data_IF_617086700242
#
_entry.id   IF_617086700242
#
_cell.length_a   1.000
_cell.length_b   1.000
_cell.length_c   1.000
_cell.angle_alpha   90.00
_cell.angle_beta   90.00
_cell.angle_gamma   90.00
#
_symmetry.space_group_name_H-M   'P 1'
#
loop_
_entity.id
_entity.type
_entity.pdbx_description
1 polymer ?
#
# COMPACT_ATOMS: atom_id res chain seq x y z
N UNK A 1 26.47 0.33 4.66
CA UNK A 1 26.85 -1.10 3.00
C UNK A 1 25.56 -0.77 2.50
N UNK A 2 25.76 -0.09 0.99
CA UNK A 2 24.67 0.28 0.23
C UNK A 2 23.84 -1.00 -0.12
N UNK A 3 22.64 -0.94 0.24
CA UNK A 3 21.71 -2.12 0.02
C UNK A 3 21.55 -2.05 -1.30
N UNK A 4 21.26 -3.47 -2.45
CA UNK A 4 21.67 -2.90 -3.99
C UNK A 4 19.43 -2.78 -3.90
N UNK A 5 19.59 -1.93 -4.98
CA UNK A 5 18.37 -1.90 -5.58
C UNK A 5 17.66 -2.64 -6.10
N UNK A 6 17.80 -3.81 -6.39
CA UNK A 6 17.49 -5.07 -6.74
C UNK A 6 16.65 -5.56 -5.27
N UNK A 7 17.83 -6.12 -3.91
CA UNK A 7 16.98 -6.17 -3.28
C UNK A 7 15.61 -5.38 -2.44
N UNK A 8 16.14 -4.19 -2.45
CA UNK A 8 15.31 -3.35 -1.92
C UNK A 8 14.06 -3.37 -2.60
N UNK A 9 13.59 -3.66 -3.66
CA UNK A 9 12.94 -3.79 -4.51
C UNK A 9 12.28 -5.15 -4.40
N UNK A 10 12.95 -6.55 -4.16
CA UNK A 10 12.09 -7.78 -4.19
C UNK A 10 11.66 -8.11 -2.83
N UNK A 11 12.66 -6.88 -1.58
CA UNK A 11 11.75 -6.99 -0.37
C UNK A 11 10.40 -6.04 -0.27
N UNK A 12 10.53 -4.99 -0.91
CA UNK A 12 8.68 -4.48 -1.09
C UNK A 12 7.68 -5.15 -1.66
N UNK A 13 8.33 -5.65 -3.39
CA UNK A 13 7.91 -6.65 -3.95
C UNK A 13 6.92 -7.91 -2.94
N UNK A 14 7.81 -8.43 -2.16
CA UNK A 14 7.35 -9.75 -1.40
C UNK A 14 6.36 -9.08 -0.32
N UNK A 15 6.26 -8.06 -0.23
CA UNK A 15 5.55 -7.53 1.18
C UNK A 15 4.32 -7.19 0.91
N UNK A 16 3.88 -7.39 -0.30
CA UNK A 16 2.98 -6.79 -0.89
C UNK A 16 1.22 -7.85 -1.05
N UNK A 17 2.15 -9.20 -0.18
CA UNK A 17 0.97 -10.35 0.07
C UNK A 17 0.60 -10.98 -1.43
N UNK A 18 -0.84 -10.84 -1.39
CA UNK A 18 -2.18 -10.93 -2.50
C UNK A 18 -2.17 -9.95 -3.14
N UNK A 19 -1.83 -8.72 -3.07
CA UNK A 19 -1.64 -7.42 -3.59
C UNK A 19 -0.78 -7.38 -4.75
N UNK A 20 -0.06 -8.92 -4.68
CA UNK A 20 1.50 -8.24 -5.68
C UNK A 20 1.32 -7.88 -6.95
N UNK A 21 2.43 -7.03 -6.81
CA UNK A 21 2.64 -6.12 -8.09
C UNK A 21 2.96 -7.04 -9.31
N UNK A 22 2.71 -6.68 -10.57
CA UNK A 22 2.62 -7.22 -12.15
C UNK A 22 4.51 -6.44 -12.33
N UNK A 23 4.66 -5.77 -12.00
CA UNK A 23 6.14 -5.08 -12.36
C UNK A 23 6.35 -3.80 -11.32
N UNK A 24 7.76 -3.19 -11.78
CA UNK A 24 7.89 -2.12 -10.92
C UNK A 24 9.29 -1.70 -11.10
N UNK A 25 9.65 -0.21 -10.50
CA UNK A 25 11.00 0.03 -11.08
C UNK A 25 11.77 0.86 -9.65
N UNK A 26 13.05 0.87 -9.77
CA UNK A 26 14.01 1.54 -8.41
C UNK A 26 13.85 2.84 -8.88
N UNK A 27 14.02 4.04 -8.62
CA UNK A 27 14.10 5.31 -9.08
C UNK A 27 14.83 6.17 -8.23
N UNK A 28 16.24 6.72 -8.53
CA UNK A 28 16.67 7.80 -7.08
C UNK A 28 16.46 8.69 -7.09
N UNK A 29 16.76 9.78 -6.09
CA UNK A 29 15.91 11.44 -6.42
C UNK A 29 16.44 11.83 -7.49
N UNK A 30 17.29 11.45 -8.46
CA UNK A 30 17.85 12.35 -9.48
C UNK A 30 16.73 11.98 -10.63
N UNK A 31 15.87 11.00 -10.42
CA UNK A 31 14.91 10.48 -11.70
C UNK A 31 15.75 9.03 -12.14
N UNK A 32 16.75 9.01 -11.87
CA UNK A 32 17.38 7.95 -12.65
C UNK A 32 17.04 6.43 -12.03
N UNK A 33 16.98 5.60 -13.28
CA UNK A 33 16.44 4.38 -13.14
C UNK A 33 17.48 3.67 -12.70
N UNK A 34 17.41 2.84 -11.55
CA UNK A 34 18.22 2.08 -10.66
C UNK A 34 18.25 0.46 -10.96
N UNK A 35 16.83 0.17 -10.78
CA UNK A 35 16.43 -1.41 -11.25
C UNK A 35 14.91 -1.01 -11.79
N UNK A 36 14.55 -1.85 -12.27
CA UNK A 36 13.40 -2.60 -13.34
C UNK A 36 13.34 -3.26 -13.38
N UNK A 37 11.77 -4.30 -13.13
CA UNK A 37 10.78 -5.30 -13.95
C UNK A 37 9.47 -4.87 -14.27
N UNK A 38 9.26 -5.76 -15.82
CA UNK A 38 8.11 -5.65 -16.13
C UNK A 38 7.59 -4.59 -15.81
N UNK A 39 8.28 -3.04 -16.25
CA UNK A 39 7.80 -1.69 -15.65
C UNK A 39 8.28 -1.08 -17.20
N UNK A 40 7.31 -0.95 -18.19
CA UNK A 40 7.58 -0.24 -19.90
C UNK A 40 6.89 1.21 -19.91
N UNK A 41 5.75 1.65 -18.79
CA UNK A 41 5.47 3.02 -19.26
C UNK A 41 6.35 4.01 -18.84
N UNK A 42 7.48 4.50 -19.64
CA UNK A 42 8.05 5.28 -19.52
C UNK A 42 7.61 6.89 -19.27
N UNK A 43 6.32 7.03 -19.79
CA UNK A 43 5.36 8.44 -19.55
C UNK A 43 4.84 8.92 -18.48
N UNK A 44 4.03 7.47 -17.53
CA UNK A 44 3.64 7.62 -16.46
C UNK A 44 4.93 7.58 -15.72
N UNK A 45 5.91 7.14 -15.86
CA UNK A 45 7.13 6.76 -14.86
C UNK A 45 7.72 8.23 -14.26
N UNK A 46 8.00 9.44 -15.44
CA UNK A 46 7.96 10.76 -15.34
C UNK A 46 6.94 11.59 -14.81
N UNK A 47 5.71 11.05 -14.73
CA UNK A 47 4.70 11.94 -14.35
C UNK A 47 4.82 11.49 -12.54
N UNK A 48 5.10 10.25 -12.35
CA UNK A 48 5.37 9.54 -10.99
C UNK A 48 6.30 10.22 -10.03
N UNK A 49 7.50 9.92 -10.93
CA UNK A 49 9.13 11.20 -10.41
C UNK A 49 8.55 12.33 -10.06
N UNK A 50 7.62 13.13 -10.70
CA UNK A 50 7.26 14.35 -10.18
C UNK A 50 6.75 14.71 -8.98
N UNK A 51 6.41 13.51 -8.38
CA UNK A 51 5.81 13.22 -7.15
C UNK A 51 6.77 13.12 -5.81
N UNK A 52 7.76 12.57 -6.33
CA UNK A 52 8.92 12.20 -5.37
C UNK A 52 8.89 13.57 -4.13
N UNK A 53 9.60 14.87 -4.69
CA UNK A 53 9.71 16.14 -3.90
C UNK A 53 8.48 16.14 -2.67
N UNK A 54 7.51 15.16 -3.07
CA UNK A 54 6.78 15.78 -2.09
C UNK A 54 6.65 14.52 -1.02
N UNK A 55 6.81 13.42 -1.13
CA UNK A 55 6.61 12.24 -0.28
C UNK A 55 8.05 12.09 0.84
N UNK A 56 7.87 12.25 2.23
CA UNK A 56 8.95 11.83 3.25
C UNK A 56 9.16 10.35 3.20
N UNK A 57 10.32 9.91 3.77
CA UNK A 57 10.63 8.34 4.00
C UNK A 57 9.73 7.99 4.86
N UNK A 58 9.35 6.90 4.45
CA UNK A 58 7.86 5.97 4.93
C UNK A 58 6.09 6.14 4.37
N UNK A 59 6.61 7.40 3.45
CA UNK A 59 5.10 7.61 2.76
C UNK A 59 4.88 6.43 1.66
N UNK A 60 3.73 6.34 1.64
CA UNK A 60 2.83 5.70 0.04
C UNK A 60 1.85 6.72 -0.31
N UNK A 61 2.04 6.71 -1.34
CA UNK A 61 1.25 7.20 -2.18
C UNK A 61 0.50 6.42 -3.53
N UNK A 62 -0.95 6.13 -3.61
CA UNK A 62 -1.73 5.24 -4.74
C UNK A 62 -1.88 6.25 -5.53
N UNK A 63 -1.98 6.19 -7.09
CA UNK A 63 -2.28 6.47 -8.01
C UNK A 63 -2.55 5.79 -9.08
N UNK A 64 -3.88 5.54 -9.50
CA UNK A 64 -4.28 4.53 -10.45
C UNK A 64 -4.02 3.01 -9.95
N UNK A 65 -3.82 2.07 -10.80
CA UNK A 65 -2.68 1.08 -11.02
C UNK A 65 -1.32 1.00 -9.83
N UNK A 66 -1.14 1.94 -9.84
CA UNK A 66 0.49 1.84 -9.62
C UNK A 66 0.35 2.67 -7.62
N UNK A 67 1.50 1.85 -6.82
CA UNK A 67 1.79 2.55 -5.23
C UNK A 67 3.24 2.94 -5.43
N UNK A 68 3.90 3.98 -5.19
CA UNK A 68 4.56 4.64 -4.82
C UNK A 68 5.11 4.42 -3.42
N UNK A 69 6.16 4.19 -3.19
CA UNK A 69 6.90 4.03 -1.79
C UNK A 69 8.45 4.69 -1.76
N UNK A 70 8.27 5.87 -0.93
CA UNK A 70 9.89 6.33 -0.83
C UNK A 70 10.37 5.81 0.41
N UNK A 71 11.40 4.45 0.62
CA UNK A 71 12.40 3.88 1.26
C UNK A 71 13.17 4.49 1.75
N UNK A 72 13.69 5.63 1.18
CA UNK A 72 14.83 6.19 2.31
C UNK A 72 14.97 7.97 1.11
N UNK A 73 15.65 8.46 2.04
CA UNK A 73 16.14 10.19 1.03
C UNK A 73 16.83 10.22 -0.44
N UNK A 74 17.02 9.19 -0.97
CA UNK A 74 17.74 8.62 -1.93
C UNK A 74 17.10 7.71 -2.82
N UNK A 75 15.98 6.76 -2.57
CA UNK A 75 15.20 5.88 -3.33
C UNK A 75 14.08 5.71 -3.26
N UNK A 76 13.05 5.97 -4.39
CA UNK A 76 11.93 5.72 -4.23
C UNK A 76 11.49 4.28 -5.03
N UNK A 77 10.15 3.91 -4.58
CA UNK A 77 10.12 1.90 -5.24
C UNK A 77 8.92 2.80 -5.88
N UNK A 78 8.39 2.38 -7.47
CA UNK A 78 6.92 2.31 -8.07
C UNK A 78 6.76 1.36 -8.25
N UNK A 79 5.52 0.76 -7.88
CA UNK A 79 4.95 -0.81 -7.84
C UNK A 79 3.60 -0.32 -9.04
N UNK A 80 3.46 -1.79 -10.08
CA UNK A 80 2.55 -1.22 -11.26
C UNK A 80 1.49 -2.83 -10.71
N UNK A 81 0.12 -2.23 -10.14
CA UNK A 81 -0.73 -3.57 -10.57
C UNK A 81 -1.08 -3.49 -11.72
N UNK A 82 -2.35 -5.02 -11.71
CA UNK A 82 -2.80 -5.34 -12.61
C UNK A 82 -4.69 -4.20 -12.35
N UNK A 83 -4.72 -3.72 -10.87
CA UNK A 83 -5.98 -3.02 -11.20
C UNK A 83 -5.75 -1.77 -9.92
N UNK A 84 -6.48 -0.60 -9.67
CA UNK A 84 -6.62 0.01 -8.35
C UNK A 84 -7.05 -0.56 -6.99
N UNK A 85 -7.75 -1.92 -7.50
CA UNK A 85 -8.01 -3.15 -6.06
C UNK A 85 -7.31 -3.57 -5.77
N UNK A 86 -5.90 -4.15 -6.33
CA UNK A 86 -4.77 -4.56 -5.97
C UNK A 86 -3.98 -3.79 -5.43
N UNK A 87 -3.66 -2.36 -6.04
CA UNK A 87 -3.12 -1.30 -4.71
C UNK A 87 -3.14 -1.15 -3.87
N UNK A 88 -5.03 -1.02 -3.38
CA UNK A 88 -5.69 -1.21 -2.17
C UNK A 88 -5.16 -2.14 -1.13
N UNK A 89 -5.14 -3.45 -2.03
CA UNK A 89 -4.63 -4.27 -1.12
C UNK A 89 -3.77 -4.40 -0.77
N UNK A 90 -2.51 -4.18 -1.61
CA UNK A 90 -1.21 -4.09 -1.26
C UNK A 90 -0.81 -3.19 -0.20
N UNK A 91 -1.88 -1.93 -0.06
CA UNK A 91 -1.88 -1.33 0.61
C UNK A 91 -1.80 -1.35 2.21
N UNK A 92 -3.29 -2.19 2.19
CA UNK A 92 -3.84 -3.14 3.74
C UNK A 92 -2.22 -4.08 4.13
N UNK A 93 -1.61 -4.60 3.19
CA UNK A 93 -0.51 -5.10 3.55
C UNK A 93 0.70 -4.66 3.79
N UNK A 94 0.82 -3.63 3.81
CA UNK A 94 1.86 -2.80 4.01
C UNK A 94 1.60 -2.24 5.06
N UNK A 95 0.95 -1.55 5.19
CA UNK A 95 0.48 -0.50 6.91
C UNK A 95 0.89 -0.93 8.05
N UNK A 96 0.52 -2.68 7.92
CA UNK A 96 1.18 -3.14 8.96
C UNK A 96 2.78 -3.24 8.91
N UNK A 97 3.48 -3.77 8.01
CA UNK A 97 4.71 -4.24 7.41
C UNK A 97 5.84 -2.95 7.39
N UNK A 98 5.68 -1.88 7.77
CA UNK A 98 5.96 -0.65 6.91
C UNK A 98 6.70 -0.01 8.07
N UNK A 99 6.00 -0.27 9.43
CA UNK A 99 6.77 0.27 10.55
C UNK A 99 7.73 -1.29 10.87
N UNK A 100 7.87 -2.17 10.40
CA UNK A 100 8.91 -3.42 10.41
C UNK A 100 10.27 -3.38 9.44
N UNK A 101 9.75 -2.33 8.00
CA UNK A 101 10.89 -2.02 7.57
C UNK A 101 11.11 -0.93 7.68
N UNK A 102 10.96 0.39 8.52
CA UNK A 102 11.30 1.12 9.43
C UNK A 102 12.83 0.78 10.13
N UNK A 103 12.56 -0.84 10.76
CA UNK A 103 13.71 -1.60 11.39
C UNK A 103 14.73 -2.20 10.52
N UNK A 104 14.28 -2.82 9.02
CA UNK A 104 15.26 -3.22 8.08
C UNK A 104 16.09 -1.81 7.73
N UNK A 105 16.06 -0.87 7.59
CA UNK A 105 16.84 0.11 6.46
C UNK A 105 17.77 0.80 8.25
N UNK A 106 17.40 0.54 9.35
CA UNK A 106 18.37 0.66 10.13
C UNK A 106 20.15 0.69 10.21
N UNK A 107 20.65 0.39 9.45
CA UNK A 107 22.00 0.73 9.30
C UNK A 107 22.92 1.96 8.84
N UNK A 108 22.18 2.97 8.45
CA UNK A 108 22.66 4.71 8.46
C UNK A 108 21.93 5.72 9.08
N UNK A 109 22.77 5.67 10.60
CA UNK A 109 22.84 6.79 11.32
C UNK A 109 21.36 7.31 12.20
N UNK A 110 21.36 6.76 13.21
CA UNK A 110 19.88 7.21 13.63
C UNK A 110 20.47 8.49 14.58
N UNK A 111 20.48 9.71 14.41
CA UNK A 111 20.39 11.04 15.24
C UNK A 111 18.93 11.64 15.14
N UNK A 112 18.60 11.78 14.18
CA UNK A 112 17.59 13.21 13.71
C UNK A 112 15.92 12.28 13.35
N UNK A 113 15.55 11.49 13.69
CA UNK A 113 13.84 11.85 13.69
C UNK A 113 12.74 11.41 14.76
N UNK A 114 12.73 13.04 15.11
CA UNK A 114 11.29 13.16 16.07
C UNK A 114 10.28 13.08 14.88
N UNK A 115 9.53 11.62 15.36
CA UNK A 115 8.42 10.98 14.69
C UNK A 115 6.99 11.87 15.83
N UNK A 116 7.22 12.68 15.06
CA UNK A 116 5.92 13.82 16.21
C UNK A 116 5.41 14.57 14.67
N UNK A 117 4.54 14.22 13.90
CA UNK A 117 4.07 14.98 13.16
C UNK A 117 2.67 14.02 12.03
N UNK A 118 2.41 12.94 12.89
CA UNK A 118 1.15 12.12 12.42
C UNK A 118 0.93 11.94 14.14
N UNK A 119 -0.32 13.34 14.27
CA UNK A 119 -1.43 13.05 14.92
C UNK A 119 -2.31 12.28 14.09
N UNK A 120 -2.15 11.52 13.48
CA UNK A 120 -3.50 10.71 13.06
C UNK A 120 -3.21 9.46 14.53
N UNK A 121 -4.22 9.00 15.05
CA UNK A 121 -3.88 8.17 16.10
C UNK A 121 -3.05 6.85 16.06
N UNK A 122 -1.75 6.75 15.68
CA UNK A 122 -1.22 5.64 15.17
C UNK A 122 -0.89 4.78 15.73
N UNK A 123 -1.86 4.50 17.00
CA UNK A 123 -1.64 3.16 18.01
C UNK A 123 -2.84 2.41 17.35
N UNK A 124 -3.73 3.35 16.74
CA UNK A 124 -5.33 2.50 16.55
C UNK A 124 -5.49 2.11 15.11
N UNK A 125 -5.06 2.78 14.28
CA UNK A 125 -4.48 2.39 12.85
C UNK A 125 -3.81 1.46 12.02
N UNK A 126 -2.45 1.14 13.18
CA UNK A 126 -1.61 -0.02 12.86
C UNK A 126 -2.15 -1.42 13.03
N UNK A 127 -3.20 -1.33 13.90
CA UNK A 127 -4.19 -2.74 14.28
C UNK A 127 -5.05 -2.60 13.64
N UNK A 128 -5.81 -2.35 12.48
CA UNK A 128 -7.21 -2.77 11.47
C UNK A 128 -6.87 -4.02 10.78
N UNK A 129 -5.60 -4.23 9.96
CA UNK A 129 -5.40 -5.56 9.58
C UNK A 129 -4.56 -6.37 10.32
N UNK A 130 -4.04 -6.14 11.49
CA UNK A 130 -3.77 -7.20 12.24
C UNK A 130 -4.59 -7.47 13.66
N UNK A 131 -5.65 -6.55 13.39
CA UNK A 131 -6.63 -7.18 14.27
C UNK A 131 -7.95 -7.55 13.41
N UNK A 132 -8.32 -7.36 12.15
CA UNK A 132 -8.84 -8.04 11.32
C UNK A 132 -8.43 -9.05 10.75
N UNK A 133 -6.96 -9.51 10.73
CA UNK A 133 -6.17 -10.47 10.00
C UNK A 133 -5.96 -10.27 8.40
N UNK A 134 -5.67 -9.71 7.95
CA UNK A 134 -5.86 -9.49 6.36
C UNK A 134 -4.57 -10.30 5.83
N UNK A 135 -4.21 -11.20 6.08
CA UNK A 135 -3.33 -11.76 5.80
C UNK A 135 -3.97 -12.92 5.15
N UNK A 136 -3.62 -13.57 3.90
CA UNK A 136 -3.76 -14.97 2.58
C UNK A 136 -4.91 -15.78 3.65
N UNK A 137 -4.29 -16.12 4.77
CA UNK A 137 -4.27 -17.52 5.43
C UNK A 137 -5.51 -17.62 6.40
N UNK A 138 -6.24 -16.50 6.32
CA UNK A 138 -7.25 -16.38 7.14
C UNK A 138 -8.79 -15.80 6.36
N UNK A 139 -9.79 -15.76 6.88
CA UNK A 139 -10.87 -15.78 6.36
C UNK A 139 -11.48 -14.37 5.69
N UNK A 140 -10.62 -13.63 6.35
CA UNK A 140 -10.83 -12.13 6.04
C UNK A 140 -10.00 -11.51 4.82
N UNK A 141 -8.52 -12.27 5.19
CA UNK A 141 -7.86 -11.98 3.51
C UNK A 141 -8.48 -13.05 2.23
N UNK A 142 -8.53 -14.08 2.86
CA UNK A 142 -9.38 -14.77 1.82
C UNK A 142 -10.65 -14.05 0.56
N UNK A 143 -11.62 -13.58 1.77
CA UNK A 143 -12.32 -12.60 0.90
C UNK A 143 -12.11 -11.62 0.16
N UNK A 144 -11.13 -10.76 1.38
CA UNK A 144 -10.61 -9.33 0.42
C UNK A 144 -10.05 -9.62 -1.11
N UNK A 145 -9.28 -10.69 -1.07
CA UNK A 145 -8.32 -11.72 -1.97
C UNK A 145 -9.51 -11.75 -3.03
N UNK A 146 -10.33 -12.70 -2.83
CA UNK A 146 -11.61 -12.97 -3.68
C UNK A 146 -12.27 -11.78 -4.44
N UNK A 147 -12.74 -11.23 -3.55
CA UNK A 147 -13.55 -9.45 -4.24
C UNK A 147 -12.28 -8.85 -5.03
N UNK A 148 -11.09 -8.70 -4.66
CA UNK A 148 -10.25 -8.18 -5.70
C UNK A 148 -9.64 -8.90 -6.62
N UNK A 149 -10.16 -10.17 -7.20
CA UNK A 149 -9.65 -11.00 -8.35
C UNK A 149 -11.01 -11.08 -9.08
N UNK A 150 -12.25 -10.73 -8.51
CA UNK A 150 -13.36 -10.49 -9.33
C UNK A 150 -13.58 -8.98 -9.54
N UNK A 151 -12.88 -8.08 -8.99
CA UNK A 151 -13.18 -6.15 -8.64
C UNK A 151 -14.04 -6.13 -8.10
N UNK A 152 -15.06 -6.89 -7.77
CA UNK A 152 -16.20 -6.95 -7.04
C UNK A 152 -17.05 -8.44 -6.51
N UNK A 153 -17.85 -8.37 -5.39
CA UNK A 153 -18.53 -9.98 -5.27
C UNK A 153 -19.65 -9.85 -4.40
N UNK A 154 -20.65 -10.62 -4.77
CA UNK A 154 -21.79 -10.65 -4.27
C UNK A 154 -21.61 -11.77 -2.78
N UNK A 155 -22.32 -11.42 -1.96
CA UNK A 155 -21.89 -13.29 -0.84
C UNK A 155 -22.45 -14.42 -1.51
N UNK A 156 -22.89 -14.40 -2.49
CA UNK A 156 -23.12 -15.99 -3.14
C UNK A 156 -21.50 -15.82 -3.55
N UNK A 157 -21.37 -15.25 -4.34
CA UNK A 157 -19.98 -14.94 -4.86
C UNK A 157 -19.22 -15.76 -3.65
N UNK A 158 -19.14 -15.32 -2.60
CA UNK A 158 -17.88 -15.39 -1.59
C UNK A 158 -18.28 -16.73 -0.77
N UNK A 159 -19.44 -17.31 -0.93
CA UNK A 159 -19.84 -19.02 -0.61
C UNK A 159 -19.10 -19.93 -1.04
N UNK A 160 -18.55 -19.40 -2.21
CA UNK A 160 -17.94 -20.29 -2.54
C UNK A 160 -16.48 -20.79 -2.50
N UNK A 161 -15.80 -19.77 -1.83
CA UNK A 161 -14.98 -19.86 -0.45
C UNK A 161 -14.76 -21.26 0.30
N UNK A 162 -16.27 -21.61 0.56
CA UNK A 162 -16.12 -22.79 1.54
C UNK A 162 -16.51 -22.39 2.91
N UNK A 163 -16.19 -21.15 3.40
CA UNK A 163 -16.44 -20.63 4.42
C UNK A 163 -18.14 -20.77 4.80
N UNK A 164 -18.27 -21.19 5.99
CA UNK A 164 -19.55 -20.64 6.68
C UNK A 164 -19.83 -18.93 6.31
N UNK A 165 -21.22 -19.37 6.01
CA UNK A 165 -22.03 -17.89 6.02
C UNK A 165 -22.06 -16.80 6.73
N UNK A 166 -22.62 -17.65 8.29
CA UNK A 166 -22.26 -16.44 9.82
C UNK A 166 -20.87 -15.79 9.18
N UNK A 167 -19.69 -16.33 9.08
CA UNK A 167 -18.37 -16.24 8.81
C UNK A 167 -17.96 -14.68 7.88
N UNK A 168 -18.64 -15.23 7.28
CA UNK A 168 -18.54 -14.31 5.94
C UNK A 168 -19.42 -12.84 6.09
N UNK A 169 -20.72 -13.20 6.58
CA UNK A 169 -21.29 -11.69 7.09
C UNK A 169 -20.30 -11.07 8.27
N UNK A 170 -20.21 -11.64 9.70
CA UNK A 170 -19.51 -10.87 10.69
C UNK A 170 -17.63 -10.13 9.78
N UNK A 171 -17.47 -11.38 9.12
CA UNK A 171 -16.06 -9.96 8.21
C UNK A 171 -16.58 -9.28 7.38
N UNK A 172 -17.88 -9.16 6.63
CA UNK A 172 -17.93 -8.09 5.50
C UNK A 172 -18.44 -7.12 6.63
N UNK A 173 -19.51 -7.30 7.47
CA UNK A 173 -19.74 -6.21 8.55
C UNK A 173 -18.65 -5.54 8.99
N UNK A 174 -17.89 -6.16 9.49
CA UNK A 174 -16.20 -5.67 10.23
C UNK A 174 -15.53 -5.19 9.39
N UNK A 175 -15.25 -5.20 7.84
CA UNK A 175 -14.73 -4.63 6.86
C UNK A 175 -15.41 -3.17 6.35
N UNK A 176 -16.74 -3.09 6.14
CA UNK A 176 -17.51 -2.43 5.55
C UNK A 176 -17.31 -1.44 7.07
N UNK A 177 -17.68 -2.00 8.28
CA UNK A 177 -17.70 -0.43 9.49
C UNK A 177 -16.11 -0.31 9.41
N UNK A 178 -15.02 -0.88 9.37
CA UNK A 178 -13.71 -0.13 9.30
C UNK A 178 -13.22 0.58 7.50
N UNK A 179 -14.71 0.84 6.99
CA UNK A 179 -14.41 1.54 6.06
C UNK A 179 -13.66 0.47 4.93
N UNK A 180 -13.53 -0.40 4.70
CA UNK A 180 -12.29 -1.05 3.85
C UNK A 180 -13.29 -1.52 2.70
N UNK A 181 -14.07 -1.70 2.76
CA UNK A 181 -15.38 -2.30 2.03
C UNK A 181 -16.40 -1.45 1.80
N UNK A 182 -16.89 -0.82 0.13
CA UNK A 182 -17.14 0.17 -0.07
C UNK A 182 -19.09 -1.76 -0.16
N UNK A 183 -20.42 -1.04 -0.14
CA UNK A 183 -20.97 -1.96 -0.21
C UNK A 183 -21.98 -1.57 -1.11
N UNK A 184 -22.08 -1.74 -2.56
CA UNK A 184 -23.40 -1.09 -3.31
C UNK A 184 -24.01 -2.36 -3.99
N UNK A 185 -25.20 -2.20 -4.01
CA UNK A 185 -26.19 -2.82 -4.94
C UNK A 185 -26.13 -4.73 -4.68
N UNK A 186 -25.79 -4.66 -3.22
CA UNK A 186 -25.38 -6.12 -2.77
C UNK A 186 -23.97 -6.68 -3.37
N UNK A 187 -23.42 -5.35 -3.84
CA UNK A 187 -21.93 -6.25 -3.92
C UNK A 187 -20.79 -5.46 -3.16
N UNK A 188 -19.62 -5.73 -3.02
CA UNK A 188 -18.82 -6.20 -1.78
C UNK A 188 -17.61 -5.15 -3.20
N UNK A 189 -16.55 -4.06 -2.69
CA UNK A 189 -15.64 -3.98 -3.20
C UNK A 189 -14.70 -3.24 -2.31
N UNK A 190 -12.80 -3.31 -2.55
CA UNK A 190 -11.76 -2.98 -1.51
C UNK A 190 -12.63 -1.27 -1.90
N UNK A 191 -12.34 -0.23 -1.04
CA UNK A 191 -12.59 1.61 -1.22
C UNK A 191 -11.16 1.59 -1.62
N UNK A 192 -10.76 2.10 -2.66
CA UNK A 192 -9.95 2.24 -3.55
C UNK A 192 -8.91 3.23 -2.83
N UNK A 193 -9.23 4.26 -2.00
CA UNK A 193 -8.80 5.34 -1.75
C UNK A 193 -8.44 5.19 -0.09
N UNK A 194 -8.35 3.68 0.48
CA UNK A 194 -8.14 3.46 1.50
C UNK A 194 -7.30 4.41 2.46
N UNK A 195 -6.07 4.31 1.82
CA UNK A 195 -5.10 5.35 2.50
C UNK A 195 -4.39 5.91 1.23
N UNK A 196 -4.75 7.23 1.09
CA UNK A 196 -3.49 8.15 0.44
C UNK A 196 -3.23 9.04 1.22
N UNK A 197 -1.99 8.73 1.86
CA UNK A 197 -1.41 9.83 2.48
C UNK A 197 -0.66 10.89 1.58
N UNK A 198 -1.80 12.09 1.59
CA UNK A 198 -0.85 13.30 0.61
C UNK A 198 -0.55 13.64 1.94
N UNK A 199 0.92 14.44 1.64
CA UNK A 199 1.46 15.53 2.05
C UNK A 199 1.22 16.45 1.71
N UNK A 200 -0.31 17.38 2.79
CA UNK A 200 -0.24 18.82 2.70
C UNK A 200 1.16 19.35 2.36
N UNK A 201 1.07 20.14 1.11
CA UNK A 201 1.98 20.96 0.53
C UNK A 201 2.21 21.97 1.66
N UNK A 202 3.60 22.55 1.97
CA UNK A 202 3.79 23.59 3.10
C UNK A 202 2.98 24.75 2.27
N UNK A 203 2.01 25.29 3.14
CA UNK A 203 1.73 26.27 2.29
C UNK A 203 2.48 27.33 2.32
N UNK A 204 2.82 28.43 0.97
CA UNK A 204 3.55 29.08 0.83
C UNK A 204 3.51 30.31 1.72
N UNK A 205 5.43 30.23 2.32
CA UNK A 205 5.62 31.19 3.54
C UNK A 205 5.03 32.55 2.96
N UNK A 206 4.49 33.39 4.03
CA UNK A 206 3.98 34.84 3.48
C UNK A 206 5.78 35.05 3.42
N UNK A 207 5.85 35.65 1.84
CA UNK A 207 7.12 36.46 1.98
C UNK A 207 7.13 37.80 2.87
N UNK A 208 8.46 37.32 3.39
CA UNK A 208 8.84 38.71 4.50
C UNK A 208 9.23 39.81 3.89
#
# INVERSE_FOLDING_TARGET
MEISPELAFKNVFAQCGSGRPVGGVVVANSGKILYQYNFDDNNVLKDLISLFPQLKVGDFLSTGNYLILRVSSGITVILKFASEQKVALAQLSLVGRVAAFAGWFDSLDEKHYNINSLKVNYPENRKICDLLGCDSTTDIGKILEFIVEKSDATKEDLLQLGLKEATIEESLEKLVKAGILEAEQGKYRIRTGLITITLMQPAPQPSL
#
